data_IF_354107167952
#
_entry.id   IF_354107167952
#
_cell.length_a   1.000
_cell.length_b   1.000
_cell.length_c   1.000
_cell.angle_alpha   90.00
_cell.angle_beta   90.00
_cell.angle_gamma   90.00
#
_symmetry.space_group_name_H-M   'P 1'
#
loop_
_entity.id
_entity.type
_entity.pdbx_description
1 polymer ?
#
# COMPACT_ATOMS: atom_id res chain seq x y z
N UNK A 1 -8.79 -10.78 -30.93
CA UNK A 1 -9.32 -10.48 -29.90
C UNK A 1 -9.05 -8.85 -29.89
N UNK A 2 -10.51 -8.37 -29.62
CA UNK A 2 -10.49 -6.92 -29.65
C UNK A 2 -9.70 -5.35 -29.06
N UNK A 3 -9.55 -4.89 -29.74
CA UNK A 3 -8.16 -4.05 -29.39
C UNK A 3 -9.07 -3.49 -27.91
N UNK A 4 -10.19 -3.19 -27.34
CA UNK A 4 -11.20 -2.75 -26.24
C UNK A 4 -10.57 -4.40 -25.25
N UNK A 5 -10.46 -5.14 -25.42
CA UNK A 5 -10.28 -6.04 -24.60
C UNK A 5 -9.01 -6.32 -24.23
N UNK A 6 -8.02 -6.04 -24.71
CA UNK A 6 -6.55 -5.70 -24.85
C UNK A 6 -6.52 -4.09 -23.53
N UNK A 7 -6.64 -3.31 -23.96
CA UNK A 7 -7.16 -1.92 -23.23
C UNK A 7 -7.20 -2.18 -22.07
N UNK A 8 -8.38 -3.01 -22.06
CA UNK A 8 -9.27 -2.71 -19.87
C UNK A 8 -7.88 -4.17 -19.44
N UNK A 9 -7.84 -4.88 -20.07
CA UNK A 9 -6.39 -6.21 -19.35
C UNK A 9 -5.29 -5.58 -18.86
N UNK A 10 -4.68 -4.69 -19.83
CA UNK A 10 -3.55 -3.52 -19.13
C UNK A 10 -4.00 -2.59 -18.25
N UNK A 11 -5.14 -2.19 -18.15
CA UNK A 11 -5.56 -1.12 -17.07
C UNK A 11 -6.17 -1.71 -16.09
N UNK A 12 -6.52 -2.98 -15.57
CA UNK A 12 -6.30 -3.82 -14.33
C UNK A 12 -5.39 -4.39 -14.04
N UNK A 13 -4.55 -4.68 -14.72
CA UNK A 13 -3.04 -4.46 -14.61
C UNK A 13 -2.16 -3.82 -13.65
N UNK A 14 -2.46 -2.66 -14.32
CA UNK A 14 -1.83 -1.24 -13.80
C UNK A 14 -2.43 -1.30 -12.25
N UNK A 15 -3.65 -1.16 -12.29
CA UNK A 15 -4.43 -1.05 -10.62
C UNK A 15 -3.93 -2.24 -10.12
N UNK A 16 -4.34 -3.54 -10.06
CA UNK A 16 -3.18 -4.52 -9.23
C UNK A 16 -1.78 -4.19 -8.58
N UNK A 17 -1.15 -4.05 -9.79
CA UNK A 17 0.51 -3.41 -9.36
C UNK A 17 0.94 -2.32 -8.47
N UNK A 18 -0.50 -1.08 -8.56
CA UNK A 18 -0.28 0.48 -7.61
C UNK A 18 -0.71 -0.43 -6.09
N UNK A 19 -2.07 -1.42 -6.18
CA UNK A 19 -2.52 -1.56 -5.19
C UNK A 19 -1.44 -2.39 -4.35
N UNK A 20 -0.56 -3.79 -5.04
CA UNK A 20 0.18 -4.54 -4.38
C UNK A 20 1.59 -3.42 -3.90
N UNK A 21 1.85 -2.50 -4.69
CA UNK A 21 3.52 -1.34 -4.53
C UNK A 21 2.72 -0.56 -2.26
N UNK A 22 1.33 -0.28 -2.72
CA UNK A 22 0.78 0.52 -1.33
C UNK A 22 0.91 -0.35 -0.28
N UNK A 23 0.29 -1.58 -0.37
CA UNK A 23 0.52 -2.86 0.72
C UNK A 23 1.76 -3.30 0.70
N UNK A 24 2.47 -3.25 -0.63
CA UNK A 24 3.74 -3.43 0.64
C UNK A 24 4.48 -2.29 1.19
N UNK A 25 4.34 -1.15 1.00
CA UNK A 25 5.13 -0.27 1.83
C UNK A 25 4.30 -0.51 3.51
N UNK A 26 3.30 -0.76 3.67
CA UNK A 26 2.68 -0.81 4.89
C UNK A 26 2.90 -2.27 5.34
N UNK A 27 3.24 -3.35 4.88
CA UNK A 27 3.91 -4.19 4.81
C UNK A 27 5.22 -4.31 5.65
N UNK A 28 6.58 -3.48 4.88
CA UNK A 28 7.32 -2.73 5.37
C UNK A 28 7.40 -2.10 6.84
N UNK A 29 6.53 -1.32 7.05
CA UNK A 29 5.97 -0.58 7.93
C UNK A 29 5.79 -1.58 9.55
N UNK A 30 4.97 -2.66 9.10
CA UNK A 30 4.53 -4.00 10.50
C UNK A 30 3.35 -3.23 10.42
N UNK A 31 2.10 -3.21 9.28
CA UNK A 31 1.00 -2.99 9.23
C UNK A 31 0.29 -4.05 8.39
N UNK A 32 0.08 -4.78 9.06
CA UNK A 32 -0.07 -5.96 8.59
C UNK A 32 -1.73 -6.14 8.54
N UNK A 33 -2.68 -5.19 9.15
CA UNK A 33 -4.01 -5.65 8.65
C UNK A 33 -4.61 -5.50 7.76
N UNK A 34 -4.65 -4.48 6.85
CA UNK A 34 -5.50 -4.38 5.61
C UNK A 34 -4.98 -5.80 4.40
N UNK A 35 -4.01 -6.15 4.98
CA UNK A 35 -2.97 -7.56 3.87
C UNK A 35 -3.91 -8.52 4.31
N UNK A 36 -3.68 -8.87 5.91
CA UNK A 36 -4.72 -10.02 6.15
C UNK A 36 -5.92 -10.17 6.14
N UNK A 37 -6.88 -8.91 6.11
CA UNK A 37 -8.46 -9.10 5.81
C UNK A 37 -8.37 -9.48 4.55
N UNK A 38 -7.67 -9.26 3.30
CA UNK A 38 -7.46 -8.91 1.95
C UNK A 38 -7.22 -10.86 1.61
N UNK A 39 -6.20 -11.61 2.55
CA UNK A 39 -5.76 -12.51 2.43
C UNK A 39 -7.13 -13.46 3.53
N UNK A 40 -8.19 -13.43 3.75
CA UNK A 40 -8.93 -13.41 4.63
C UNK A 40 -10.31 -13.32 3.58
N UNK A 41 -10.62 -12.21 2.69
CA UNK A 41 -11.77 -11.60 2.35
C UNK A 41 -12.16 -13.11 1.20
N UNK A 42 -13.40 -13.05 1.31
CA UNK A 42 -14.97 -14.39 0.93
C UNK A 42 -15.65 -13.23 -0.02
N UNK A 43 -15.96 -12.17 0.50
CA UNK A 43 -16.28 -11.35 -0.25
C UNK A 43 -16.11 -9.62 -0.56
N UNK A 44 -17.08 -8.63 -1.39
CA UNK A 44 -16.74 -7.51 -1.63
C UNK A 44 -16.37 -6.71 -0.50
N UNK A 45 -17.28 -6.59 0.22
CA UNK A 45 -17.14 -5.94 1.14
C UNK A 45 -16.06 -5.71 2.11
N UNK A 46 -15.28 -6.72 2.44
CA UNK A 46 -14.02 -7.07 3.37
C UNK A 46 -13.00 -6.38 2.15
N UNK A 47 -13.03 -6.57 0.93
CA UNK A 47 -11.76 -6.51 0.38
C UNK A 47 -12.27 -4.61 0.28
N UNK A 48 -13.48 -4.31 -0.18
CA UNK A 48 -13.39 -2.62 0.36
C UNK A 48 -13.10 -2.21 1.72
N UNK A 49 -13.40 -3.05 2.75
CA UNK A 49 -12.82 -2.23 3.86
C UNK A 49 -11.71 -2.75 4.19
N UNK A 50 -10.88 -3.30 3.60
CA UNK A 50 -9.52 -3.62 3.69
C UNK A 50 -8.95 -2.36 2.91
N UNK A 51 -9.51 -1.99 1.47
CA UNK A 51 -8.94 -0.81 0.91
C UNK A 51 -9.06 -0.01 1.18
N UNK A 52 -10.00 0.50 2.18
CA UNK A 52 -10.40 1.71 2.83
C UNK A 52 -9.19 1.91 3.79
N UNK A 53 -9.04 1.28 4.54
CA UNK A 53 -8.00 0.75 6.00
C UNK A 53 -6.74 1.03 5.05
N UNK A 54 -6.24 0.65 4.02
CA UNK A 54 -5.34 1.07 3.25
C UNK A 54 -4.58 2.14 2.77
N UNK A 55 -5.72 3.47 2.32
CA UNK A 55 -5.71 4.77 2.14
C UNK A 55 -5.76 5.54 2.95
N UNK A 56 -6.11 4.88 4.68
CA UNK A 56 -6.43 5.86 5.84
C UNK A 56 -5.13 5.45 6.34
N UNK A 57 -4.03 4.57 6.11
CA UNK A 57 -2.70 4.48 6.63
C UNK A 57 -1.39 5.32 5.91
N UNK A 58 -2.03 5.20 4.70
CA UNK A 58 -1.11 6.16 3.49
C UNK A 58 -1.22 7.26 3.21
N UNK A 59 -2.27 7.86 3.24
CA UNK A 59 -2.55 8.92 2.69
C UNK A 59 -1.97 10.23 3.33
N UNK A 60 -2.16 10.11 4.51
CA UNK A 60 -1.73 11.23 5.49
C UNK A 60 0.00 11.36 5.52
N UNK A 61 0.61 10.35 4.98
CA UNK A 61 2.26 10.49 5.00
C UNK A 61 2.45 10.81 3.57
N UNK A 62 1.89 10.23 2.48
CA UNK A 62 1.96 10.91 1.11
C UNK A 62 1.59 12.63 0.97
N UNK A 63 0.67 13.22 1.38
CA UNK A 63 0.13 14.32 2.05
C UNK A 63 1.34 15.08 2.53
N UNK A 64 2.00 14.39 3.93
CA UNK A 64 3.39 15.29 4.32
C UNK A 64 4.45 15.54 3.19
N UNK A 65 4.71 14.27 2.68
CA UNK A 65 5.79 14.49 2.08
C UNK A 65 5.64 14.84 0.34
N UNK A 66 4.31 15.08 0.38
CA UNK A 66 4.54 16.33 -1.18
C UNK A 66 4.15 17.49 -0.97
N UNK A 67 3.96 17.67 0.70
CA UNK A 67 3.83 19.25 1.07
C UNK A 67 5.75 19.59 1.62
N UNK A 68 6.10 19.13 1.28
CA UNK A 68 7.54 19.04 2.32
C UNK A 68 7.77 19.37 3.78
N UNK A 69 6.67 18.61 4.17
CA UNK A 69 6.25 18.99 6.00
C UNK A 69 6.81 17.89 6.75
N UNK A 70 7.86 16.90 5.93
CA UNK A 70 8.36 15.52 6.71
C UNK A 70 9.45 15.97 7.83
N UNK A 71 9.52 15.69 8.67
CA UNK A 71 10.24 15.51 9.68
C UNK A 71 11.77 15.15 9.60
N UNK A 72 12.67 15.17 9.81
CA UNK A 72 13.90 14.85 9.62
C UNK A 72 13.99 13.04 9.81
N UNK A 73 13.17 12.33 10.53
CA UNK A 73 13.10 11.40 11.10
C UNK A 73 12.29 10.99 9.69
N UNK A 74 11.10 11.43 9.16
CA UNK A 74 10.36 11.50 8.04
C UNK A 74 11.01 11.57 6.60
N UNK A 75 11.92 11.81 6.40
CA UNK A 75 12.66 12.20 5.01
C UNK A 75 13.03 10.67 4.49
N UNK A 76 13.67 9.86 5.56
CA UNK A 76 14.46 8.69 4.64
C UNK A 76 12.75 7.61 3.89
N UNK A 77 11.91 8.04 4.79
CA UNK A 77 10.92 7.31 4.44
C UNK A 77 9.80 7.99 2.82
N UNK A 78 9.96 9.32 3.05
CA UNK A 78 9.95 9.77 2.21
C UNK A 78 9.91 9.81 0.52
N UNK A 79 11.43 9.16 0.88
CA UNK A 79 12.39 9.30 -0.13
C UNK A 79 12.52 8.02 -0.54
N UNK A 80 12.14 6.76 0.23
CA UNK A 80 11.99 5.39 0.15
C UNK A 80 10.44 5.19 -0.83
N UNK A 81 9.62 5.81 -0.17
CA UNK A 81 7.66 6.21 -1.00
C UNK A 81 8.08 6.92 -2.38
N UNK A 82 8.71 7.78 -2.77
CA UNK A 82 9.17 8.57 -4.08
C UNK A 82 9.58 7.46 -4.92
N UNK A 83 10.03 6.60 -4.87
CA UNK A 83 11.09 5.12 -5.32
C UNK A 83 10.36 4.78 -5.88
N UNK A 84 9.30 4.14 -4.95
CA UNK A 84 8.41 2.95 -4.68
C UNK A 84 7.00 3.33 -5.70
N UNK A 85 6.75 4.54 -5.64
CA UNK A 85 5.69 5.66 -6.13
C UNK A 85 6.24 6.31 -7.00
N UNK A 86 5.71 5.55 -8.31
CA UNK A 86 6.42 6.63 -9.79
C UNK A 86 6.06 7.99 -9.91
N UNK A 87 4.40 7.46 -9.69
CA UNK A 87 3.39 9.23 -9.31
C UNK A 87 3.11 8.90 -7.47
N UNK A 88 3.52 9.91 -6.93
CA UNK A 88 3.29 10.49 -5.95
C UNK A 88 1.89 10.15 -4.85
N UNK A 89 1.13 9.97 -6.36
CA UNK A 89 -0.64 10.35 -6.51
C UNK A 89 -1.07 8.74 -6.47
N UNK A 90 -1.12 8.42 -5.06
CA UNK A 90 -2.28 7.44 -4.87
C UNK A 90 -3.59 8.32 -5.19
N UNK A 91 -4.35 8.02 -6.35
CA UNK A 91 -5.44 8.20 -6.85
C UNK A 91 -6.77 7.55 -6.54
N UNK A 92 -7.70 7.88 -5.49
CA UNK A 92 -8.62 7.08 -4.98
C UNK A 92 -9.33 5.95 -6.23
N UNK A 93 -9.02 6.51 -7.56
CA UNK A 93 -9.43 6.24 -8.71
C UNK A 93 -9.18 4.54 -8.82
N UNK A 94 -7.62 4.59 -8.47
CA UNK A 94 -7.17 3.27 -8.99
C UNK A 94 -7.18 2.46 -7.73
N UNK A 95 -7.46 2.57 -6.65
CA UNK A 95 -8.23 1.88 -5.85
C UNK A 95 -9.82 1.49 -6.24
N UNK A 96 -10.76 2.52 -6.70
CA UNK A 96 -12.23 2.12 -7.00
C UNK A 96 -11.62 1.08 -8.23
N UNK A 97 -10.73 1.13 -8.86
CA UNK A 97 -10.77 0.12 -10.10
C UNK A 97 -10.45 -1.17 -9.57
N UNK A 98 -9.35 -1.19 -8.69
CA UNK A 98 -8.77 -2.28 -8.10
C UNK A 98 -10.15 -3.07 -7.36
N UNK A 99 -10.73 -2.31 -6.69
CA UNK A 99 -12.32 -3.20 -6.38
C UNK A 99 -13.27 -3.54 -6.83
N UNK A 100 -13.53 -2.38 -8.03
CA UNK A 100 -14.10 -3.17 -8.55
C UNK A 100 -14.50 -4.74 -9.78
N UNK A 101 -13.50 -4.49 -10.17
CA UNK A 101 -12.56 -5.68 -10.53
C UNK A 101 -12.19 -7.12 -9.88
N UNK A 102 -11.96 -6.74 -8.47
CA UNK A 102 -11.50 -7.79 -7.68
C UNK A 102 -13.00 -9.28 -7.37
N UNK A 103 -12.15 -9.99 -7.38
CA UNK A 103 -12.49 -11.04 -6.71
C UNK A 103 -11.99 -11.52 -5.22
N UNK A 104 -12.37 -12.17 -3.99
CA UNK A 104 -11.77 -12.89 -3.21
C UNK A 104 -10.20 -13.11 -4.04
N UNK A 105 -10.33 -14.38 -4.73
CA UNK A 105 -9.34 -15.41 -5.39
C UNK A 105 -8.18 -13.96 -5.68
N UNK A 106 -8.76 -12.90 -6.33
CA UNK A 106 -7.30 -11.79 -6.84
C UNK A 106 -7.09 -11.04 -5.40
N UNK A 107 -7.83 -10.54 -4.35
CA UNK A 107 -7.97 -10.41 -3.33
C UNK A 107 -6.64 -10.63 -2.70
N UNK A 108 -6.82 -12.48 -2.57
CA UNK A 108 -5.55 -13.09 -2.00
C UNK A 108 -4.34 -13.20 -2.71
N UNK A 109 -4.36 -13.41 -4.10
CA UNK A 109 -3.13 -13.47 -4.65
C UNK A 109 -2.33 -11.84 -4.46
N UNK A 110 -2.96 -10.88 -4.34
CA UNK A 110 -2.52 -9.32 -3.94
C UNK A 110 -1.97 -9.36 -2.60
N UNK A 111 -2.44 -10.19 -1.65
CA UNK A 111 -2.09 -9.89 -0.28
C UNK A 111 -1.15 -10.96 -0.71
N UNK A 112 -0.68 -11.42 -0.81
CA UNK A 112 0.54 -12.67 -0.91
C UNK A 112 1.27 -12.15 -1.53
N UNK A 113 1.65 -11.14 -2.41
CA UNK A 113 2.20 -10.76 -3.40
C UNK A 113 2.95 -9.47 -2.71
N UNK A 114 2.10 -8.98 -2.25
CA UNK A 114 2.39 -7.38 -1.08
C UNK A 114 2.89 -8.04 -0.18
N UNK A 115 2.48 -9.11 0.60
CA UNK A 115 3.28 -9.48 1.60
C UNK A 115 5.21 -10.01 1.10
N UNK A 116 5.26 -10.51 0.74
CA UNK A 116 6.36 -10.70 -0.36
C UNK A 116 7.53 -9.74 -0.59
N UNK A 117 6.67 -8.61 -1.07
CA UNK A 117 7.29 -7.83 -1.90
C UNK A 117 7.46 -6.85 -0.30
N UNK A 118 7.10 -6.42 0.31
CA UNK A 118 6.84 -5.98 1.90
C UNK A 118 8.02 -6.35 2.58
N UNK A 119 8.29 -7.23 2.72
CA UNK A 119 9.41 -7.89 3.37
C UNK A 119 10.88 -7.56 2.79
N UNK A 120 11.03 -8.17 1.70
CA UNK A 120 12.05 -7.11 0.43
C UNK A 120 12.31 -5.78 0.77
N UNK A 121 10.96 -4.60 0.43
CA UNK A 121 11.31 -3.44 0.93
C UNK A 121 11.50 -2.86 2.33
N UNK A 122 11.53 -3.66 3.39
CA UNK A 122 12.05 -3.58 4.82
C UNK A 122 13.49 -3.96 4.46
N UNK A 123 13.57 -4.72 3.29
CA UNK A 123 15.46 -4.93 3.58
C UNK A 123 16.60 -3.87 3.41
N UNK A 124 15.68 -3.78 2.05
CA UNK A 124 15.64 -2.41 0.94
C UNK A 124 16.54 -1.05 1.49
N UNK A 125 15.12 -1.02 2.29
CA UNK A 125 15.09 0.63 3.44
C UNK A 125 14.88 0.24 4.29
N UNK A 126 16.03 -0.32 5.36
CA UNK A 126 15.74 -0.38 6.49
C UNK A 126 15.64 0.25 7.55
N UNK A 127 16.17 2.12 6.75
CA UNK A 127 15.96 2.97 8.20
C UNK A 127 14.63 3.83 7.75
N UNK A 128 14.09 3.54 6.45
CA UNK A 128 12.94 4.03 6.75
C UNK A 128 11.42 3.03 6.98
N UNK A 129 11.84 1.82 7.46
CA UNK A 129 10.50 1.58 7.63
C UNK A 129 11.00 0.49 8.75
N UNK A 130 12.19 0.97 10.19
CA UNK A 130 12.58 0.62 11.16
C UNK A 130 11.71 0.44 12.03
N UNK A 131 11.21 -0.55 12.40
CA UNK A 131 10.22 -0.75 13.83
C UNK A 131 10.91 -0.35 15.29
N UNK A 132 12.16 0.14 15.19
CA UNK A 132 12.63 1.19 16.28
C UNK A 132 11.73 2.25 16.39
N UNK A 133 11.23 2.94 15.28
CA UNK A 133 10.83 4.46 15.10
C UNK A 133 9.30 4.69 15.50
N UNK A 134 8.27 3.30 15.95
CA UNK A 134 6.92 3.28 16.22
C UNK A 134 7.23 2.77 17.89
N UNK A 135 8.59 3.02 18.94
CA UNK A 135 8.82 2.75 20.20
C UNK A 135 8.90 3.90 20.89
N UNK A 136 9.01 5.32 20.29
CA UNK A 136 9.20 6.67 20.67
C UNK A 136 7.42 7.07 21.34
N UNK A 137 6.56 6.69 20.94
CA UNK A 137 4.87 6.82 21.86
C UNK A 137 4.68 6.51 23.23
N UNK A 138 5.74 5.32 23.62
CA UNK A 138 4.70 4.55 24.70
C UNK A 138 5.96 5.15 26.00
N UNK A 139 6.70 5.97 25.86
CA UNK A 139 7.69 6.28 26.60
C UNK A 139 7.76 7.96 27.10
N UNK A 140 6.55 8.46 26.86
CA UNK A 140 5.98 10.44 26.95
C UNK A 140 4.92 10.18 27.93
N UNK A 141 4.49 9.13 28.16
CA UNK A 141 3.24 9.20 29.43
C UNK A 141 2.75 7.97 30.55
N UNK A 142 4.48 8.05 30.87
CA UNK A 142 4.22 7.03 32.53
C UNK A 142 5.51 7.91 32.76
#
# INVERSE_FOLDING_TARGET
MSVRTVEKVQYVGQCVEEVVKILSILVADGVYGPVDRLARAVDIETIYAAMYETLRYIIPDLRKCQEGKESEKQLARCVALKDILREFKVDESKITCFVNEASPKLAKKVAIEALSRGLSLREKYPHAFSSKAIRTQEKETR
#
